data_IF_425196345933
#
_entry.id   IF_425196345933
#
_cell.length_a   1.000
_cell.length_b   1.000
_cell.length_c   1.000
_cell.angle_alpha   90.00
_cell.angle_beta   90.00
_cell.angle_gamma   90.00
#
_symmetry.space_group_name_H-M   'P 1'
#
loop_
_entity.id
_entity.type
_entity.pdbx_description
1 polymer ?
#
# COMPACT_ATOMS: atom_id res chain seq x y z
N UNK A 1 -5.57 8.65 -12.82
CA UNK A 1 -5.52 10.37 -12.42
C UNK A 1 -4.87 10.20 -11.28
N UNK A 2 -4.09 11.09 -11.21
CA UNK A 2 -2.49 11.07 -10.01
C UNK A 2 -3.05 11.77 -8.84
N UNK A 3 -3.43 11.08 -7.54
CA UNK A 3 -4.32 12.09 -6.26
C UNK A 3 -2.71 12.21 -5.56
N UNK A 4 -2.14 13.47 -6.19
CA UNK A 4 -1.85 14.34 -4.89
C UNK A 4 -2.26 14.58 -3.57
N UNK A 5 -1.82 13.61 -2.89
CA UNK A 5 -2.25 14.38 -1.23
C UNK A 5 -1.75 15.50 -0.56
N UNK A 6 -1.84 16.53 -1.57
CA UNK A 6 -1.61 17.67 -0.68
C UNK A 6 -2.08 18.47 0.33
N UNK A 7 -1.77 18.32 1.69
CA UNK A 7 -1.75 18.29 3.28
C UNK A 7 -2.53 17.90 3.98
N UNK A 8 -1.59 17.54 5.16
CA UNK A 8 -2.11 16.57 6.62
C UNK A 8 -1.52 15.50 6.69
N UNK A 9 -1.24 15.08 7.82
CA UNK A 9 0.03 13.87 7.98
C UNK A 9 0.15 12.68 7.11
N UNK A 10 0.06 12.65 6.23
CA UNK A 10 -0.15 11.57 5.34
C UNK A 10 0.32 9.97 6.46
N UNK A 11 -1.01 9.34 6.52
CA UNK A 11 -1.00 7.63 7.09
C UNK A 11 -0.63 8.01 8.57
N UNK A 12 -1.30 8.55 8.99
CA UNK A 12 -1.16 8.11 10.55
C UNK A 12 -1.46 6.75 11.39
N UNK A 13 -1.65 5.96 10.79
CA UNK A 13 -2.17 4.85 11.46
C UNK A 13 -0.57 3.66 10.85
N UNK A 14 -0.34 3.89 9.77
CA UNK A 14 1.16 3.58 9.49
C UNK A 14 2.15 4.44 10.53
N UNK A 15 2.23 5.30 10.42
CA UNK A 15 3.48 6.05 11.10
C UNK A 15 3.16 5.86 12.34
N UNK A 16 2.38 5.33 13.32
CA UNK A 16 2.30 5.09 14.76
C UNK A 16 2.22 3.46 14.99
N UNK A 17 3.14 2.41 14.31
CA UNK A 17 2.56 0.96 14.04
C UNK A 17 4.14 0.52 14.57
N UNK A 18 4.37 -0.55 15.34
CA UNK A 18 5.29 -0.44 15.52
C UNK A 18 5.83 -2.02 15.22
N UNK A 19 5.40 -2.38 14.41
CA UNK A 19 5.60 -3.52 13.09
C UNK A 19 5.27 -3.26 11.82
N UNK A 20 5.85 -4.11 10.69
CA UNK A 20 5.95 -4.13 9.34
C UNK A 20 3.99 -4.17 9.15
N UNK A 21 3.78 -5.54 9.83
CA UNK A 21 2.54 -6.14 9.66
C UNK A 21 1.17 -4.90 9.52
N UNK A 22 1.27 -4.06 10.99
CA UNK A 22 0.89 -3.04 11.78
C UNK A 22 1.18 -1.66 10.66
N UNK A 23 1.93 -1.28 10.27
CA UNK A 23 1.89 -0.14 9.49
C UNK A 23 1.38 -0.15 8.12
N UNK A 24 1.55 -1.77 7.28
CA UNK A 24 0.74 -2.23 6.22
C UNK A 24 -0.86 -1.91 6.15
N UNK A 25 -1.32 -2.56 7.46
CA UNK A 25 -2.91 -2.33 7.83
C UNK A 25 -3.14 -1.00 7.95
N UNK A 26 -1.87 -0.37 9.13
CA UNK A 26 -2.75 1.30 9.23
C UNK A 26 -2.47 1.96 7.75
N UNK A 27 -1.60 1.56 6.96
CA UNK A 27 -1.42 2.31 5.58
C UNK A 27 -3.11 2.49 4.83
N UNK A 28 -3.53 0.59 4.39
CA UNK A 28 -4.49 0.76 4.07
C UNK A 28 -5.76 1.31 4.18
N UNK A 29 -6.50 1.01 5.68
CA UNK A 29 -7.23 2.53 6.36
C UNK A 29 -7.27 3.62 6.29
N UNK A 30 -5.51 3.88 6.26
CA UNK A 30 -5.83 5.35 6.16
C UNK A 30 -6.22 5.97 4.56
N UNK A 31 -5.57 4.85 3.74
CA UNK A 31 -6.01 4.94 2.11
C UNK A 31 -7.59 5.02 1.85
N UNK A 32 -7.85 4.07 2.54
CA UNK A 32 -9.70 4.02 2.46
C UNK A 32 -10.39 5.07 2.95
N UNK A 33 -9.93 5.82 4.20
CA UNK A 33 -10.39 6.75 4.65
C UNK A 33 -10.07 8.35 3.58
N UNK A 34 -8.74 7.81 3.16
CA UNK A 34 -8.66 8.82 2.19
C UNK A 34 -9.30 8.91 0.79
N UNK A 35 -10.10 8.10 0.46
CA UNK A 35 -11.23 7.53 -0.14
C UNK A 35 -10.51 6.60 -1.74
N UNK A 36 -9.42 5.75 -1.83
CA UNK A 36 -9.59 4.78 -2.15
C UNK A 36 -9.87 3.32 -1.90
N UNK A 37 -10.65 2.88 -3.13
CA UNK A 37 -11.80 2.25 -2.88
C UNK A 37 -11.39 0.86 -2.38
N UNK A 38 -9.43 0.38 -3.01
CA UNK A 38 -9.71 -1.09 -3.11
C UNK A 38 -8.04 -0.83 -2.87
N UNK A 39 -7.45 -0.44 -1.73
CA UNK A 39 -5.73 -0.08 -1.29
C UNK A 39 -5.21 -1.45 -1.32
N UNK A 40 -4.14 -1.71 -2.01
CA UNK A 40 -3.17 -3.22 -1.47
C UNK A 40 -1.67 -2.61 -1.45
N UNK A 41 -1.15 -2.84 -0.11
CA UNK A 41 0.24 -2.47 0.11
C UNK A 41 1.14 -4.25 -0.12
N UNK A 42 2.29 -3.79 -1.29
CA UNK A 42 2.88 -4.74 -1.12
C UNK A 42 4.05 -4.66 -0.98
N UNK A 43 5.63 -5.40 -0.47
CA UNK A 43 6.72 -4.82 -0.23
C UNK A 43 7.28 -6.08 -1.02
N UNK A 44 8.99 -5.41 -1.32
CA UNK A 44 9.79 -6.27 -2.15
C UNK A 44 10.22 -7.27 -1.01
N UNK A 45 10.05 -8.48 -1.35
CA UNK A 45 11.04 -9.26 -0.71
C UNK A 45 11.81 -10.40 -1.84
N UNK A 46 12.65 -10.05 -1.55
CA UNK A 46 13.88 -10.62 -2.20
C UNK A 46 13.35 -10.20 -3.88
N UNK A 47 12.68 -10.63 -5.13
CA UNK A 47 12.57 -10.36 -6.70
C UNK A 47 11.41 -10.09 -6.95
N UNK A 48 10.37 -10.16 -5.51
CA UNK A 48 8.87 -10.11 -5.82
C UNK A 48 8.29 -9.01 -5.20
N UNK A 49 7.07 -8.85 -5.06
CA UNK A 49 6.22 -7.41 -4.38
C UNK A 49 5.12 -8.45 -4.34
N UNK A 50 5.22 -8.52 -2.90
CA UNK A 50 4.60 -9.97 -1.50
C UNK A 50 3.41 -8.63 -1.22
N UNK A 51 2.19 -8.98 -1.44
CA UNK A 51 1.04 -8.50 -0.52
C UNK A 51 0.95 -8.23 0.88
N UNK A 52 1.15 -7.53 1.52
CA UNK A 52 0.98 -7.39 2.92
C UNK A 52 -0.17 -7.05 3.88
N UNK A 53 -1.02 -6.22 3.40
CA UNK A 53 -2.28 -5.72 3.48
C UNK A 53 -3.45 -5.52 2.18
N UNK A 54 -4.46 -5.62 2.44
CA UNK A 54 -5.65 -5.05 1.33
C UNK A 54 -6.86 -5.18 1.70
N UNK A 55 -7.39 -3.82 0.99
CA UNK A 55 -9.09 -3.94 1.07
C UNK A 55 -9.56 -4.04 0.11
N UNK A 56 -9.48 -5.33 -0.63
CA UNK A 56 -9.70 -5.16 -2.31
C UNK A 56 -9.59 -6.94 -2.69
N UNK A 57 -9.33 -6.90 -3.93
CA UNK A 57 -8.72 -8.15 -4.68
C UNK A 57 -7.98 -8.77 -4.30
N UNK A 58 -8.01 -10.08 -4.18
CA UNK A 58 -7.63 -10.87 -3.37
C UNK A 58 -6.66 -12.31 -4.40
N UNK A 59 -6.80 -11.83 -5.27
CA UNK A 59 -6.72 -12.37 -6.83
C UNK A 59 -4.90 -13.01 -7.05
N UNK A 60 -4.05 -12.34 -6.60
CA UNK A 60 -2.47 -12.29 -6.47
C UNK A 60 -1.87 -13.23 -5.10
N UNK A 61 -1.80 -14.43 -5.55
CA UNK A 61 -1.52 -15.28 -4.61
C UNK A 61 0.00 -15.27 -4.23
N UNK A 62 0.45 -15.76 -5.69
CA UNK A 62 2.11 -15.77 -5.50
C UNK A 62 2.81 -14.19 -5.78
N UNK A 63 2.53 -12.85 -5.38
CA UNK A 63 3.06 -12.05 -6.09
C UNK A 63 3.26 -11.21 -7.51
N UNK A 64 4.11 -10.54 -7.78
CA UNK A 64 4.73 -9.74 -9.24
C UNK A 64 6.04 -9.77 -8.91
N UNK A 65 6.68 -9.62 -10.63
CA UNK A 65 7.82 -9.27 -10.50
C UNK A 65 7.70 -7.29 -10.66
N UNK A 66 8.75 -7.00 -9.80
CA UNK A 66 8.37 -5.31 -9.75
C UNK A 66 8.79 -4.85 -11.23
N UNK A 67 8.25 -4.12 -11.88
CA UNK A 67 7.97 -3.41 -12.71
C UNK A 67 6.82 -3.76 -13.97
N UNK A 68 6.41 -4.99 -13.77
CA UNK A 68 5.10 -5.47 -14.59
C UNK A 68 3.68 -5.73 -13.82
N UNK A 69 2.96 -5.58 -13.98
CA UNK A 69 1.96 -4.93 -13.74
C UNK A 69 1.59 -3.93 -13.63
N UNK A 70 0.04 -3.12 -13.90
CA UNK A 70 -0.28 -1.75 -13.59
C UNK A 70 -0.69 -2.19 -11.96
N UNK A 71 0.20 -1.06 -10.49
CA UNK A 71 -0.79 -1.47 -9.72
C UNK A 71 0.18 -0.50 -8.83
N UNK A 72 -0.13 1.14 -8.77
CA UNK A 72 0.19 1.67 -8.06
C UNK A 72 1.46 2.69 -8.27
N UNK A 73 1.02 3.91 -7.68
CA UNK A 73 2.63 4.86 -8.42
C UNK A 73 3.45 4.43 -6.95
N UNK A 74 4.30 5.04 -6.88
CA UNK A 74 5.49 5.10 -6.14
C UNK A 74 5.43 6.56 -5.28
N UNK A 75 5.58 6.63 -3.87
CA UNK A 75 5.77 7.89 -3.40
C UNK A 75 7.84 7.66 -2.77
N UNK A 76 8.10 8.24 -3.56
CA UNK A 76 9.67 8.61 -3.12
C UNK A 76 9.77 10.12 -2.53
N UNK A 77 10.65 9.85 -1.43
CA UNK A 77 10.92 11.13 -0.54
C UNK A 77 11.74 12.18 -1.60
#
# INVERSE_FOLDING_TARGET
>A
MVATVTGREPFVRCAAANSIDGACHGLVDDLVEAGFELPSVYLLVGERLRCHAARGYFQVVDGFPPGRGVIGGVVAS
#
